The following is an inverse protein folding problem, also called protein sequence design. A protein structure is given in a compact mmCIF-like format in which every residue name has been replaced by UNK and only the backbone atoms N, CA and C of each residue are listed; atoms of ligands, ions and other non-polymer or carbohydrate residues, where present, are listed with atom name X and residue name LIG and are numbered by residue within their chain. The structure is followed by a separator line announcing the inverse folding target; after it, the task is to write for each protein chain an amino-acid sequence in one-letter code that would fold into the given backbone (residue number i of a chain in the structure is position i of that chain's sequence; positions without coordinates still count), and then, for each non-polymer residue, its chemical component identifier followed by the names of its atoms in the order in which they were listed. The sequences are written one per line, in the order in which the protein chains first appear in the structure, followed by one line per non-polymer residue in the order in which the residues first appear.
data_IF_377114213150
#
_entry.id   IF_377114213150
#
_cell.length_a   1.000
_cell.length_b   1.000
_cell.length_c   1.000
_cell.angle_alpha   90.00
_cell.angle_beta   90.00
_cell.angle_gamma   90.00
#
_symmetry.space_group_name_H-M   'P 1'
#
loop_
_entity.id
_entity.type
_entity.pdbx_description
1 polymer ?
#
# COMPACT_ATOMS: atom_id res chain seq x y z
N UNK A 1 -27.40 -9.93 -17.00
CA UNK A 1 -26.38 -9.72 -16.29
C UNK A 1 -25.14 -9.25 -17.64
N UNK A 2 -24.80 -7.94 -17.61
CA UNK A 2 -23.55 -7.42 -18.21
C UNK A 2 -22.37 -8.22 -17.95
N UNK A 3 -21.98 -9.30 -18.69
CA UNK A 3 -20.40 -9.51 -17.92
C UNK A 3 -19.08 -8.43 -17.81
N UNK A 4 -19.02 -8.08 -16.82
CA UNK A 4 -17.37 -7.11 -16.82
C UNK A 4 -16.77 -7.48 -17.60
N UNK A 5 -16.25 -6.10 -18.22
CA UNK A 5 -15.54 -5.81 -19.50
C UNK A 5 -13.78 -6.37 -19.34
N UNK A 6 -13.23 -6.63 -20.65
CA UNK A 6 -12.10 -7.53 -20.41
C UNK A 6 -10.91 -6.80 -20.26
N UNK A 7 -11.06 -5.12 -21.21
CA UNK A 7 -10.27 -4.03 -20.50
C UNK A 7 -10.91 -2.93 -20.50
N UNK A 8 -9.96 -1.97 -19.39
CA UNK A 8 -10.52 -1.09 -19.17
C UNK A 8 -9.47 0.22 -19.35
N UNK A 9 -9.67 1.14 -20.17
CA UNK A 9 -8.59 2.09 -20.37
C UNK A 9 -9.02 3.31 -19.41
N UNK A 10 -8.27 4.11 -19.07
CA UNK A 10 -8.15 5.63 -18.31
C UNK A 10 -8.22 5.64 -16.82
N UNK A 11 -8.96 6.61 -16.20
CA UNK A 11 -8.39 6.36 -14.97
C UNK A 11 -7.63 7.70 -14.65
N UNK A 12 -7.58 8.29 -13.85
CA UNK A 12 -6.82 10.19 -12.98
C UNK A 12 -5.36 9.14 -13.10
N UNK A 13 -4.46 10.10 -13.92
CA UNK A 13 -2.94 9.78 -13.33
C UNK A 13 -2.47 10.42 -12.04
N UNK A 14 -1.60 9.82 -11.77
CA UNK A 14 -0.90 9.34 -10.05
C UNK A 14 -0.48 11.17 -9.73
N UNK A 15 -0.64 11.84 -8.79
CA UNK A 15 -0.15 12.53 -8.53
C UNK A 15 1.22 12.77 -7.65
N UNK A 16 1.75 13.61 -7.19
CA UNK A 16 3.07 13.64 -6.28
C UNK A 16 3.04 14.14 -4.90
N UNK A 17 2.41 14.08 -4.59
CA UNK A 17 1.35 14.99 -3.21
C UNK A 17 2.72 15.01 -2.43
N UNK A 18 3.70 13.87 -2.00
CA UNK A 18 4.41 14.52 -1.01
C UNK A 18 6.16 14.85 -2.13
N UNK A 19 6.67 15.95 -0.97
CA UNK A 19 7.83 16.37 -1.73
C UNK A 19 8.91 16.93 -0.18
N UNK A 20 9.80 15.94 -0.08
CA UNK A 20 10.90 15.99 0.67
C UNK A 20 11.37 16.92 0.67
N UNK A 21 11.62 17.80 1.53
CA UNK A 21 11.99 19.30 2.06
C UNK A 21 13.60 19.17 2.64
N UNK A 22 13.95 18.58 3.29
CA UNK A 22 15.22 17.89 4.03
C UNK A 22 15.41 16.75 4.08
N UNK A 23 16.20 16.13 4.28
CA UNK A 23 16.86 14.63 4.65
C UNK A 23 18.46 15.36 4.96
N UNK A 24 19.03 14.60 5.98
CA UNK A 24 20.16 14.40 6.49
C UNK A 24 21.17 14.01 5.27
N UNK A 25 22.22 14.48 5.61
CA UNK A 25 23.47 14.39 4.98
C UNK A 25 23.81 13.29 4.02
N UNK A 26 23.67 12.15 5.15
CA UNK A 26 23.57 10.75 5.23
C UNK A 26 22.52 10.07 4.53
N UNK A 27 21.21 10.49 4.32
CA UNK A 27 20.44 10.25 4.08
C UNK A 27 20.37 10.46 2.43
N UNK A 28 20.95 11.51 1.56
CA UNK A 28 21.01 11.81 0.73
C UNK A 28 22.12 11.17 0.00
N UNK A 29 23.13 10.83 0.81
CA UNK A 29 24.20 9.88 0.16
C UNK A 29 23.83 8.50 0.17
N UNK A 30 22.95 7.93 0.86
CA UNK A 30 22.60 6.97 0.94
C UNK A 30 21.70 6.62 -0.31
N UNK A 31 20.80 7.37 -0.75
CA UNK A 31 19.99 7.95 -1.84
C UNK A 31 21.21 8.02 -3.14
N UNK A 32 21.64 8.40 -3.42
CA UNK A 32 22.88 8.72 -4.08
C UNK A 32 23.59 7.28 -4.60
N UNK A 33 23.78 6.83 -3.59
CA UNK A 33 24.44 5.48 -3.69
C UNK A 33 22.95 4.19 -4.38
N UNK A 34 21.81 4.16 -4.05
CA UNK A 34 21.08 3.50 -4.43
C UNK A 34 20.49 3.89 -6.04
N UNK A 35 20.32 4.75 -6.42
CA UNK A 35 19.66 5.45 -8.05
C UNK A 35 20.84 5.02 -9.20
N UNK A 36 22.58 4.48 -8.39
CA UNK A 36 23.67 4.19 -9.40
C UNK A 36 23.16 2.50 -9.66
N UNK A 37 22.82 1.80 -8.82
CA UNK A 37 22.61 0.59 -9.05
C UNK A 37 21.78 -0.33 -9.83
N UNK A 38 20.99 1.05 -10.84
CA UNK A 38 20.35 0.69 -12.03
C UNK A 38 21.13 -0.26 -13.35
N UNK A 39 22.30 -0.32 -12.76
CA UNK A 39 23.37 -0.52 -13.95
C UNK A 39 23.99 -2.06 -13.62
N UNK A 40 23.87 -3.09 -14.55
CA UNK A 40 23.81 -4.04 -14.15
C UNK A 40 25.08 -4.81 -13.64
N UNK A 41 26.49 -3.50 -13.80
CA UNK A 41 27.58 -4.18 -13.27
C UNK A 41 27.64 -3.90 -11.99
N UNK A 42 26.79 -2.43 -11.29
CA UNK A 42 26.55 -2.46 -10.14
C UNK A 42 25.92 -3.20 -9.21
N UNK A 43 25.43 -3.85 -10.01
CA UNK A 43 24.12 -5.19 -8.49
C UNK A 43 25.39 -6.10 -7.97
N UNK A 44 27.07 -6.19 -8.85
CA UNK A 44 27.71 -7.50 -8.22
C UNK A 44 28.95 -7.01 -7.10
N UNK A 45 28.71 -5.61 -7.17
CA UNK A 45 29.60 -4.75 -6.18
C UNK A 45 29.00 -3.57 -4.88
N UNK A 46 27.62 -3.62 -4.89
CA UNK A 46 27.25 -2.67 -4.10
C UNK A 46 26.11 -2.50 -3.44
N UNK A 47 25.52 -3.76 -3.21
CA UNK A 47 24.33 -3.05 -2.18
C UNK A 47 25.17 -2.98 -0.32
N UNK A 48 26.44 -3.61 -0.32
CA UNK A 48 27.20 -3.49 1.06
C UNK A 48 27.83 -2.03 1.34
N UNK A 49 27.83 -0.79 0.34
CA UNK A 49 28.79 0.00 0.90
C UNK A 49 27.69 1.28 1.53
N UNK A 50 26.34 1.51 1.03
CA UNK A 50 25.09 2.11 1.13
C UNK A 50 24.89 1.78 2.34
N UNK A 51 24.63 0.44 2.61
CA UNK A 51 23.97 -0.18 3.89
C UNK A 51 25.30 -0.03 4.90
N UNK A 52 26.47 -0.12 5.02
CA UNK A 52 27.51 -0.41 5.93
C UNK A 52 27.70 1.53 6.20
N UNK A 53 27.46 2.03 5.16
CA UNK A 53 27.57 3.45 5.95
C UNK A 53 26.45 3.73 6.46
N UNK A 54 24.91 3.47 6.38
CA UNK A 54 23.67 3.80 6.84
C UNK A 54 24.00 3.37 8.04
N UNK A 55 24.68 2.24 8.33
CA UNK A 55 24.60 1.04 9.94
C UNK A 55 25.43 2.00 10.61
N UNK A 56 26.63 2.30 10.29
CA UNK A 56 27.38 3.24 10.92
C UNK A 56 27.01 4.87 11.19
N UNK A 57 26.93 5.60 10.17
CA UNK A 57 26.26 6.65 10.78
C UNK A 57 24.71 6.68 11.48
N UNK A 58 24.28 6.04 11.30
CA UNK A 58 22.76 5.68 12.34
C UNK A 58 23.03 5.13 13.40
N UNK A 59 23.19 4.05 12.77
CA UNK A 59 22.90 2.71 14.18
C UNK A 59 24.47 2.79 15.38
N UNK A 60 25.91 3.27 14.94
CA UNK A 60 26.85 3.52 15.71
C UNK A 60 27.37 4.94 16.07
N UNK A 61 27.26 5.56 15.16
CA UNK A 61 27.79 6.98 15.58
C UNK A 61 26.05 8.06 16.23
N UNK A 62 25.46 7.42 15.94
CA UNK A 62 23.85 7.93 16.17
C UNK A 62 23.55 9.67 15.78
N UNK A 63 24.24 9.82 14.50
CA UNK A 63 24.13 11.07 13.99
C UNK A 63 22.65 11.37 13.34
N UNK A 64 22.18 12.75 13.54
CA UNK A 64 20.96 13.23 13.51
C UNK A 64 20.29 12.88 12.14
N UNK A 65 19.24 12.16 12.01
CA UNK A 65 17.81 11.75 11.47
C UNK A 65 16.96 12.43 11.37
N UNK A 66 16.99 13.56 11.30
CA UNK A 66 15.58 14.67 10.90
C UNK A 66 15.46 14.84 9.69
N UNK A 67 14.38 14.15 9.03
CA UNK A 67 13.89 14.59 7.88
C UNK A 67 12.48 15.86 7.65
N UNK A 68 12.33 16.37 6.64
CA UNK A 68 11.49 17.25 6.89
C UNK A 68 10.31 16.45 5.18
N UNK A 69 9.34 16.18 5.13
CA UNK A 69 8.28 16.00 4.47
C UNK A 69 7.22 16.78 4.01
N UNK A 70 6.73 17.73 3.20
CA UNK A 70 5.43 18.29 2.83
C UNK A 70 4.64 17.34 1.93
N UNK A 71 3.49 17.47 2.75
CA UNK A 71 2.40 16.88 2.08
C UNK A 71 1.19 18.07 1.33
N UNK A 72 0.87 17.85 0.27
CA UNK A 72 -0.13 18.65 -0.37
C UNK A 72 -1.68 18.48 0.04
N UNK A 73 -1.78 18.73 1.00
CA UNK A 73 -3.20 18.69 1.60
C UNK A 73 -4.26 19.97 0.81
N UNK A 74 -5.50 19.55 0.33
CA UNK A 74 -6.72 20.25 -0.23
C UNK A 74 -6.73 21.51 0.70
N UNK A 75 -6.43 21.52 1.80
CA UNK A 75 -6.54 22.74 2.81
C UNK A 75 -5.47 23.19 2.78
N UNK A 76 -3.89 23.28 2.59
CA UNK A 76 -3.09 23.73 2.24
C UNK A 76 -1.54 23.17 2.83
N UNK A 77 -0.47 22.89 2.40
CA UNK A 77 0.51 22.23 2.52
C UNK A 77 0.84 21.70 4.33
N UNK A 78 1.15 20.54 4.54
CA UNK A 78 1.55 20.18 5.83
C UNK A 78 3.29 20.10 5.68
N UNK A 79 3.46 20.09 7.04
CA UNK A 79 5.25 19.73 6.81
C UNK A 79 5.08 19.00 8.07
N UNK A 80 5.66 17.93 7.41
CA UNK A 80 5.93 16.35 8.52
C UNK A 80 7.31 16.15 8.79
N UNK A 81 7.55 15.84 10.26
CA UNK A 81 8.87 15.96 10.58
C UNK A 81 8.55 13.90 10.88
N UNK A 82 9.98 13.60 10.08
CA UNK A 82 9.91 12.49 10.57
C UNK A 82 11.65 11.72 10.23
N UNK A 83 11.73 10.50 10.82
CA UNK A 83 12.87 9.69 11.35
C UNK A 83 13.74 8.71 10.08
N UNK A 84 14.62 9.73 9.49
CA UNK A 84 15.07 9.03 7.99
C UNK A 84 16.08 7.86 8.41
N UNK A 85 16.22 7.71 9.85
CA UNK A 85 16.82 6.71 10.55
C UNK A 85 15.89 5.18 9.95
N UNK A 86 15.09 5.35 10.09
CA UNK A 86 13.89 4.66 10.08
C UNK A 86 13.87 4.07 8.59
N UNK A 87 13.99 3.00 8.04
CA UNK A 87 14.22 2.32 7.35
C UNK A 87 12.70 2.45 6.29
N UNK A 88 11.63 2.06 6.87
CA UNK A 88 10.50 2.44 6.08
C UNK A 88 10.48 3.84 5.92
N UNK A 89 10.51 4.66 5.99
CA UNK A 89 10.58 5.62 5.17
C UNK A 89 11.47 5.84 4.04
N UNK A 90 12.12 5.11 3.96
CA UNK A 90 13.20 4.95 2.71
C UNK A 90 12.44 5.48 0.74
N UNK A 91 10.87 4.50 0.93
CA UNK A 91 10.44 5.15 -0.41
C UNK A 91 10.39 6.48 -0.51
N UNK A 92 10.30 7.21 0.66
CA UNK A 92 10.25 8.64 0.23
C UNK A 92 11.46 9.31 -0.36
N UNK A 93 12.53 8.74 0.09
CA UNK A 93 13.77 9.49 -0.88
C UNK A 93 14.49 8.06 -1.82
N UNK A 94 13.99 7.03 -2.21
CA UNK A 94 14.79 5.91 -2.52
C UNK A 94 13.91 6.56 -4.26
N UNK A 95 13.54 7.27 -4.51
CA UNK A 95 13.19 8.47 -5.89
C UNK A 95 13.12 7.96 -7.14
N UNK A 96 11.96 6.84 -6.97
CA UNK A 96 10.95 6.61 -7.80
C UNK A 96 10.42 8.16 -8.73
N UNK A 97 10.71 8.93 -9.93
CA UNK A 97 10.21 9.98 -10.32
C UNK A 97 8.62 10.19 -10.30
N UNK A 98 8.11 8.69 -10.19
CA UNK A 98 6.94 8.44 -10.65
C UNK A 98 5.64 7.89 -9.57
N UNK A 99 6.34 8.16 -7.90
CA UNK A 99 6.09 7.97 -6.52
C UNK A 99 5.91 6.37 -6.54
N UNK A 100 5.34 6.04 -5.17
CA UNK A 100 5.77 4.59 -4.63
C UNK A 100 4.21 4.06 -5.44
N UNK A 101 4.04 2.73 -6.39
CA UNK A 101 3.19 1.71 -6.68
C UNK A 101 1.87 3.07 -7.77
N UNK A 102 2.80 3.65 -8.52
CA UNK A 102 1.91 4.65 -9.18
C UNK A 102 0.27 4.18 -9.84
N UNK A 103 0.37 2.77 -10.04
CA UNK A 103 -1.13 2.28 -10.43
C UNK A 103 -1.80 2.06 -9.36
N UNK A 104 -1.48 2.18 -8.27
CA UNK A 104 -2.51 1.99 -6.68
C UNK A 104 -2.82 3.48 -6.68
N UNK A 105 -1.92 4.12 -6.60
CA UNK A 105 -1.96 5.90 -6.16
C UNK A 105 -3.29 6.41 -7.66
N UNK A 106 -2.68 5.80 -9.03
CA UNK A 106 -3.71 6.05 -10.23
C UNK A 106 -5.17 5.38 -9.44
N UNK A 107 -5.48 4.10 -8.63
CA UNK A 107 -6.15 3.41 -8.76
C UNK A 107 -7.24 4.40 -7.49
N UNK A 108 -6.61 4.72 -6.71
CA UNK A 108 -7.01 5.75 -5.32
C UNK A 108 -7.74 7.01 -6.09
N UNK A 109 -6.95 7.70 -6.82
CA UNK A 109 -7.26 9.14 -7.41
C UNK A 109 -8.45 9.04 -8.13
N UNK A 110 -8.89 7.21 -9.19
CA UNK A 110 -9.93 7.21 -9.75
C UNK A 110 -11.24 6.77 -9.25
N UNK A 111 -10.67 5.98 -7.89
CA UNK A 111 -12.62 5.60 -7.43
C UNK A 111 -12.17 5.95 -5.75
N UNK A 112 -11.73 6.74 -5.14
CA UNK A 112 -11.99 7.46 -4.18
C UNK A 112 -12.78 8.52 -4.01
N UNK A 113 -12.81 9.87 -5.02
CA UNK A 113 -13.80 10.96 -5.04
C UNK A 113 -14.81 10.44 -4.51
N UNK A 114 -15.07 11.32 -3.24
CA UNK A 114 -16.95 11.17 -2.68
C UNK A 114 -16.64 10.97 -1.01
N UNK A 115 -17.76 10.04 -0.48
CA UNK A 115 -17.63 10.18 1.25
C UNK A 115 -17.23 8.63 1.76
N UNK A 116 -17.34 7.65 0.64
CA UNK A 116 -17.14 6.51 1.59
C UNK A 116 -15.72 5.96 1.79
N UNK A 117 -15.52 5.22 2.82
CA UNK A 117 -14.69 4.88 3.28
C UNK A 117 -13.34 4.15 3.18
N UNK A 118 -11.58 4.75 3.28
CA UNK A 118 -10.63 3.89 2.74
C UNK A 118 -10.62 3.14 3.48
N UNK A 119 -10.14 1.44 3.56
CA UNK A 119 -9.13 1.27 4.29
C UNK A 119 -7.74 0.67 3.73
N UNK A 120 -6.31 1.56 4.89
CA UNK A 120 -5.59 0.79 4.09
C UNK A 120 -4.59 -0.33 5.24
N UNK A 121 -4.56 -1.31 4.61
CA UNK A 121 -4.66 -2.17 5.08
C UNK A 121 -2.96 -3.30 5.18
N UNK A 122 -2.07 -2.91 5.81
CA UNK A 122 -0.93 -3.00 5.79
C UNK A 122 0.13 -1.57 5.83
N UNK A 123 -1.01 -0.55 6.04
CA UNK A 123 -0.70 1.06 6.18
C UNK A 123 1.06 1.43 6.55
N UNK A 124 1.36 0.11 7.10
CA UNK A 124 2.86 0.70 7.79
C UNK A 124 3.43 2.47 8.33
N UNK A 125 4.12 3.20 7.81
CA UNK A 125 3.99 4.80 8.04
C UNK A 125 2.82 5.78 7.61
N UNK A 126 1.87 5.37 6.77
CA UNK A 126 0.40 5.78 6.18
C UNK A 126 0.70 6.06 4.90
N UNK A 127 1.55 6.04 3.99
CA UNK A 127 1.58 6.40 2.42
C UNK A 127 0.47 6.65 2.18
N UNK A 128 -0.36 5.60 1.87
CA UNK A 128 -1.54 4.93 0.83
C UNK A 128 -2.82 6.23 1.83
N UNK A 129 -2.64 6.04 2.89
CA UNK A 129 -3.76 6.77 4.25
C UNK A 129 -3.35 8.24 3.63
N UNK A 130 -2.35 8.78 3.66
CA UNK A 130 -1.78 10.26 3.48
C UNK A 130 -1.97 10.74 2.00
N UNK A 131 -1.91 9.60 0.88
CA UNK A 131 -2.04 10.12 -0.05
C UNK A 131 -3.66 10.02 -0.65
N UNK A 132 -4.57 9.03 0.13
CA UNK A 132 -6.19 9.38 0.11
C UNK A 132 -6.30 10.07 0.75
N UNK A 133 -5.85 11.17 1.82
CA UNK A 133 -6.39 12.36 2.23
C UNK A 133 -5.92 13.65 1.22
N UNK A 134 -4.62 13.52 0.47
CA UNK A 134 -4.60 14.52 -0.46
C UNK A 134 -5.85 14.32 -1.75
N UNK A 135 -6.16 13.16 -2.09
CA UNK A 135 -7.46 13.02 -3.06
C UNK A 135 -8.33 14.10 -3.56
N UNK A 136 -8.39 14.74 -4.49
CA UNK A 136 -9.68 16.35 -4.37
C UNK A 136 -11.24 15.33 -4.78
N UNK A 137 -11.73 16.20 -4.10
CA UNK A 137 -13.51 15.79 -4.16
C UNK A 137 -13.20 14.21 -3.34
N UNK A 138 -11.92 13.71 -2.71
CA UNK A 138 -12.56 12.99 -1.59
C UNK A 138 -12.50 13.07 0.18
N UNK A 139 -13.54 13.13 0.48
CA UNK A 139 -14.26 13.72 2.03
C UNK A 139 -14.30 12.37 3.12
N UNK A 140 -14.48 11.30 2.67
CA UNK A 140 -14.61 9.82 3.48
C UNK A 140 -13.67 9.69 4.67
N UNK A 141 -13.94 8.76 5.88
CA UNK A 141 -12.58 8.43 6.85
C UNK A 141 -11.77 7.74 5.96
N UNK A 142 -10.49 7.80 6.70
CA UNK A 142 -9.76 7.05 6.49
C UNK A 142 -9.18 5.72 7.77
N UNK A 143 -9.47 4.63 7.35
CA UNK A 143 -9.08 2.89 8.86
C UNK A 143 -7.86 2.87 7.91
N UNK A 144 -6.60 2.73 8.74
CA UNK A 144 -5.02 2.37 8.66
C UNK A 144 -4.54 1.42 9.52
N UNK A 145 -4.42 0.33 9.10
CA UNK A 145 -3.87 -0.71 10.24
C UNK A 145 -2.54 -1.37 9.59
N UNK A 146 -2.05 -1.52 10.53
CA UNK A 146 -0.46 -1.15 11.29
C UNK A 146 -0.16 -2.55 12.70
N UNK A 147 0.15 -3.33 12.19
CA UNK A 147 0.56 -4.60 13.58
C UNK A 147 1.54 -3.83 14.27
N UNK A 148 2.60 -3.45 13.47
CA UNK A 148 3.94 -3.05 14.26
C UNK A 148 3.78 -1.60 14.95
N UNK A 149 3.96 -1.79 16.49
CA UNK A 149 3.96 -0.88 17.38
C UNK A 149 4.40 0.31 17.03
N UNK A 150 5.68 0.52 16.93
CA UNK A 150 6.66 1.16 16.35
C UNK A 150 6.51 2.04 15.35
N UNK A 151 5.71 1.33 14.00
CA UNK A 151 5.18 1.49 13.33
C UNK A 151 4.16 2.07 12.92
N UNK A 152 2.93 1.69 13.87
CA UNK A 152 2.07 2.64 14.00
C UNK A 152 2.06 3.81 14.42
N UNK A 153 3.14 4.00 15.93
CA UNK A 153 3.18 5.33 16.73
C UNK A 153 3.79 6.57 15.50
N UNK A 154 4.87 5.74 14.68
CA UNK A 154 5.03 7.15 13.62
C UNK A 154 3.84 7.29 12.51
N UNK A 155 3.01 6.68 12.13
CA UNK A 155 1.70 6.69 11.46
C UNK A 155 0.63 7.58 12.20
N UNK A 156 0.51 7.28 13.75
CA UNK A 156 -0.26 8.46 14.64
C UNK A 156 0.93 9.76 14.94
N UNK A 157 1.68 9.84 14.92
CA UNK A 157 2.82 10.89 14.82
C UNK A 157 2.59 11.96 13.69
N UNK A 158 2.67 11.38 12.69
CA UNK A 158 2.51 12.22 11.14
C UNK A 158 0.83 12.53 11.22
N UNK A 159 0.00 12.18 11.80
CA UNK A 159 -1.03 12.06 11.20
C UNK A 159 -1.71 13.49 12.37
N UNK A 160 -1.23 13.31 13.17
CA UNK A 160 -1.29 14.21 14.18
C UNK A 160 -0.50 15.90 13.80
N UNK A 161 1.15 15.51 12.97
CA UNK A 161 1.41 16.86 12.42
C UNK A 161 0.84 16.88 11.74
N UNK A 162 -0.26 17.01 10.17
CA UNK A 162 -0.52 16.65 9.48
C UNK A 162 -2.19 17.66 10.30
N UNK A 163 -2.58 17.61 10.73
CA UNK A 163 -3.37 17.94 11.13
C UNK A 163 -4.69 16.91 10.79
N UNK A 164 -4.70 15.73 10.84
CA UNK A 164 -5.64 14.46 10.32
C UNK A 164 -6.10 13.61 11.07
N UNK A 165 -6.14 13.60 12.24
CA UNK A 165 -6.61 12.95 13.58
C UNK A 165 -7.74 12.82 13.65
N UNK A 166 -8.59 13.54 12.93
CA UNK A 166 -10.08 13.57 12.80
C UNK A 166 -10.60 13.10 11.63
N UNK A 167 -9.57 12.26 10.69
CA UNK A 167 -9.90 11.96 9.31
C UNK A 167 -9.05 10.19 9.04
N UNK A 168 -8.42 10.08 9.89
CA UNK A 168 -6.99 9.41 9.79
C UNK A 168 -7.03 8.31 10.98
N UNK A 169 -8.04 7.60 11.08
CA UNK A 169 -8.26 6.32 12.16
C UNK A 169 -7.22 5.41 12.42
N UNK A 170 -6.20 5.66 12.71
CA UNK A 170 -5.19 4.47 13.00
C UNK A 170 -5.43 3.00 13.56
N UNK A 171 -5.55 1.63 13.35
CA UNK A 171 -5.62 0.68 14.19
C UNK A 171 -4.30 -0.10 14.32
N UNK A 172 -3.74 -0.12 15.51
CA UNK A 172 -2.80 -1.42 15.93
C UNK A 172 -2.88 -2.91 16.19
N UNK A 173 -3.23 -3.49 14.82
CA UNK A 173 -4.09 -4.52 14.59
C UNK A 173 -3.29 -5.15 13.88
N UNK A 174 -3.20 -6.29 13.09
CA UNK A 174 -3.38 -7.62 12.14
C UNK A 174 -4.51 -7.59 11.62
N UNK A 175 -5.19 -7.43 10.12
CA UNK A 175 -6.47 -8.41 10.16
C UNK A 175 -6.32 -9.50 9.58
N UNK A 176 -7.17 -10.86 10.33
CA UNK A 176 -7.26 -12.13 10.04
C UNK A 176 -8.33 -12.20 10.04
N UNK A 177 -8.55 -13.80 9.87
CA UNK A 177 -9.83 -14.65 10.01
C UNK A 177 -9.57 -15.05 11.87
N UNK A 178 -8.95 -14.57 12.22
CA UNK A 178 -9.28 -14.65 13.50
C UNK A 178 -9.56 -13.36 14.54
N UNK A 179 -9.79 -13.40 15.83
CA UNK A 179 -9.74 -12.31 16.70
C UNK A 179 -8.22 -12.99 17.76
N UNK A 180 -7.46 -12.43 18.11
CA UNK A 180 -6.57 -12.78 19.45
C UNK A 180 -5.03 -12.07 19.36
N UNK A 181 -4.01 -13.17 18.90
CA UNK A 181 -2.93 -13.31 18.86
C UNK A 181 -1.95 -13.92 17.81
N UNK A 182 -0.95 -13.08 17.35
CA UNK A 182 -0.27 -13.70 16.10
C UNK A 182 1.12 -13.39 16.99
N UNK A 183 1.94 -14.24 15.91
CA UNK A 183 3.42 -14.03 15.88
C UNK A 183 4.35 -13.21 14.62
N UNK A 184 4.93 -12.40 14.57
CA UNK A 184 5.37 -11.85 12.94
C UNK A 184 7.11 -11.82 13.32
N UNK A 185 7.46 -12.76 12.08
CA UNK A 185 8.76 -12.50 12.23
C UNK A 185 9.32 -10.81 11.87
N UNK A 186 10.36 -10.31 12.14
CA UNK A 186 10.02 -8.93 11.61
C UNK A 186 11.87 -8.40 11.40
N UNK A 187 12.25 -8.29 10.31
CA UNK A 187 13.91 -7.48 10.23
C UNK A 187 13.70 -6.08 10.83
N UNK A 188 14.45 -5.51 11.77
CA UNK A 188 14.57 -4.39 12.31
C UNK A 188 14.99 -3.51 11.47
N UNK A 189 15.77 -4.18 9.81
CA UNK A 189 16.27 -3.21 9.09
C UNK A 189 14.96 -2.95 7.78
N UNK A 190 14.49 -4.05 7.72
CA UNK A 190 13.44 -3.79 6.75
C UNK A 190 11.93 -4.38 7.30
N UNK A 191 11.21 -3.29 7.80
CA UNK A 191 10.00 -3.45 8.24
C UNK A 191 9.25 -3.48 7.03
N UNK A 192 9.33 -3.55 5.92
CA UNK A 192 8.29 -3.63 4.74
C UNK A 192 8.10 -5.34 4.29
N UNK A 193 8.95 -6.18 4.76
CA UNK A 193 8.71 -7.56 4.78
C UNK A 193 8.64 -8.16 6.35
N UNK A 194 7.63 -7.78 6.73
CA UNK A 194 6.96 -8.27 8.29
C UNK A 194 6.20 -9.58 8.02
N UNK A 195 6.05 -10.39 8.16
CA UNK A 195 5.08 -11.62 7.76
C UNK A 195 4.62 -12.08 9.19
N UNK A 196 3.40 -12.87 9.18
CA UNK A 196 2.71 -13.21 10.36
C UNK A 196 3.50 -14.86 9.88
N UNK A 197 4.27 -15.35 11.06
CA UNK A 197 4.49 -16.61 11.11
C UNK A 197 4.64 -17.20 12.75
N UNK A 198 4.25 -18.79 12.79
CA UNK A 198 4.34 -19.34 14.06
C UNK A 198 5.45 -19.25 14.41
N UNK A 199 6.88 -19.16 13.81
CA UNK A 199 7.98 -18.91 14.50
C UNK A 199 8.09 -17.17 14.69
N UNK A 200 7.57 -16.08 14.58
CA UNK A 200 8.07 -14.61 14.59
C UNK A 200 8.13 -14.63 16.03
N UNK A 201 8.79 -13.76 16.29
CA UNK A 201 9.37 -13.35 17.95
C UNK A 201 8.69 -12.36 18.35
N UNK A 202 7.50 -11.48 17.68
CA UNK A 202 6.64 -10.64 17.82
C UNK A 202 5.58 -10.70 18.24
N UNK A 203 4.64 -10.34 18.78
CA UNK A 203 3.38 -10.29 19.03
C UNK A 203 2.83 -9.68 18.81
N UNK A 204 1.94 -9.84 17.91
CA UNK A 204 0.82 -8.93 17.79
C UNK A 204 -0.35 -9.10 17.81
N UNK A 205 -1.35 -7.87 17.59
CA UNK A 205 -2.91 -8.36 17.97
C UNK A 205 -3.48 -8.30 16.56
N UNK A 206 -4.68 -9.70 16.62
CA UNK A 206 -5.41 -10.14 15.43
C UNK A 206 -6.57 -9.65 15.56
N UNK A 207 -7.22 -9.34 14.47
CA UNK A 207 -8.80 -8.86 14.42
C UNK A 207 -9.55 -9.36 12.92
N UNK A 208 -10.98 -9.97 13.43
CA UNK A 208 -11.62 -9.93 12.09
C UNK A 208 -11.57 -8.02 11.94
N UNK A 209 -11.94 -8.15 10.35
CA UNK A 209 -12.60 -7.07 10.25
C UNK A 209 -14.20 -6.56 10.29
N UNK A 210 -14.68 -7.94 10.23
CA UNK A 210 -16.15 -8.01 10.31
C UNK A 210 -16.40 -7.34 11.60
N UNK A 211 -15.56 -7.94 12.51
CA UNK A 211 -15.96 -7.72 14.56
C UNK A 211 -15.84 -6.24 14.78
N UNK A 212 -15.06 -5.45 13.73
CA UNK A 212 -14.80 -4.11 13.85
C UNK A 212 -15.42 -2.78 14.15
N UNK A 213 -17.16 -3.07 13.78
CA UNK A 213 -17.51 -2.14 13.48
C UNK A 213 -17.55 -0.78 12.69
N UNK A 214 -16.66 -0.97 11.67
CA UNK A 214 -16.44 0.24 11.09
C UNK A 214 -17.38 0.82 10.00
N UNK A 215 -17.12 1.91 9.31
CA UNK A 215 -18.36 2.02 8.38
C UNK A 215 -17.74 1.47 6.96
N UNK A 216 -19.29 1.27 5.98
CA UNK A 216 -18.60 0.42 4.59
C UNK A 216 -17.48 1.15 4.12
N UNK A 217 -16.76 0.15 3.45
CA UNK A 217 -15.41 0.74 2.77
C UNK A 217 -16.03 1.17 1.65
N UNK A 218 -15.50 2.09 0.39
CA UNK A 218 -15.52 1.67 -0.50
C UNK A 218 -14.50 1.45 -1.30
N UNK A 219 -13.10 1.72 -1.02
CA UNK A 219 -11.67 0.80 -1.37
C UNK A 219 -11.13 0.45 -0.29
N UNK A 220 -10.44 -0.70 -0.55
CA UNK A 220 -9.65 -1.41 0.46
C UNK A 220 -7.98 -1.91 -0.18
N UNK A 221 -7.22 -0.98 -0.03
CA UNK A 221 -5.47 -1.31 -0.14
C UNK A 221 -5.28 -2.57 0.22
N UNK A 222 -4.61 -3.19 0.21
CA UNK A 222 -3.97 -4.59 1.24
C UNK A 222 -2.78 -4.83 0.64
N UNK A 223 -1.85 -4.73 1.13
CA UNK A 223 -0.30 -5.17 1.85
C UNK A 223 -0.05 -5.62 2.95
N UNK A 224 -0.28 -7.16 2.52
CA UNK A 224 0.33 -7.60 4.25
C UNK A 224 1.13 -8.94 4.00
N UNK A 225 1.84 -8.94 2.93
CA UNK A 225 2.93 -9.60 2.84
C UNK A 225 2.91 -11.64 2.93
N UNK A 226 1.94 -12.10 2.72
CA UNK A 226 1.14 -13.24 1.88
C UNK A 226 0.06 -13.47 3.33
N UNK A 227 -0.50 -12.24 4.00
CA UNK A 227 -1.84 -12.97 4.84
C UNK A 227 -2.89 -12.82 4.24
N UNK A 228 -3.18 -11.74 3.02
CA UNK A 228 -4.03 -11.31 2.17
C UNK A 228 -5.20 -12.32 2.32
N UNK A 229 -5.16 -13.33 2.20
CA UNK A 229 -6.34 -14.52 2.42
C UNK A 229 -6.98 -14.87 3.43
N UNK A 230 -6.24 -14.72 4.52
CA UNK A 230 -6.92 -14.65 6.04
C UNK A 230 -7.21 -13.17 6.45
N UNK A 231 -6.94 -12.02 5.94
CA UNK A 231 -7.64 -10.78 5.82
C UNK A 231 -9.17 -10.54 5.54
N UNK A 232 -9.20 -11.12 3.83
CA UNK A 232 -9.77 -11.20 3.49
C UNK A 232 -11.34 -12.28 4.08
N UNK A 233 -11.00 -13.28 4.46
CA UNK A 233 -11.71 -14.10 4.84
C UNK A 233 -12.42 -13.43 6.89
N UNK A 234 -11.48 -12.89 7.39
CA UNK A 234 -12.08 -11.83 8.33
C UNK A 234 -13.11 -10.81 7.97
N UNK A 235 -13.09 -10.09 6.79
CA UNK A 235 -13.70 -9.25 6.21
C UNK A 235 -15.01 -9.98 5.36
N UNK A 236 -15.43 -11.12 5.51
CA UNK A 236 -16.23 -11.73 4.37
C UNK A 236 -17.69 -11.15 4.37
N UNK A 237 -18.55 -10.99 5.89
CA UNK A 237 -19.47 -10.12 5.70
C UNK A 237 -19.27 -9.00 4.84
N UNK A 238 -17.94 -7.88 5.21
CA UNK A 238 -17.46 -6.48 4.98
C UNK A 238 -17.89 -6.91 3.15
N UNK A 239 -17.40 -7.71 2.64
CA UNK A 239 -17.04 -7.92 1.07
C UNK A 239 -18.44 -8.18 0.44
N UNK A 240 -19.10 -8.76 1.53
CA UNK A 240 -20.65 -9.59 0.54
C UNK A 240 -21.40 -8.50 0.59
N UNK A 241 -21.51 -7.58 1.48
CA UNK A 241 -22.27 -6.46 1.67
C UNK A 241 -21.95 -5.34 1.02
N UNK A 242 -20.62 -5.34 1.17
CA UNK A 242 -20.31 -3.38 0.66
C UNK A 242 -19.94 -3.60 -0.69
N UNK A 243 -19.28 -4.61 -0.93
CA UNK A 243 -18.86 -4.97 -1.98
C UNK A 243 -17.91 -4.06 -2.87
N UNK A 244 -16.59 -3.75 -1.91
CA UNK A 244 -15.58 -2.43 -2.50
C UNK A 244 -15.01 -2.86 -3.56
N UNK A 245 -14.37 -1.98 -3.71
CA UNK A 245 -12.87 -2.32 -4.71
C UNK A 245 -11.88 -2.35 -3.72
N UNK A 246 -11.38 -3.79 -4.29
CA UNK A 246 -10.00 -4.17 -3.02
C UNK A 246 -8.77 -4.05 -4.55
N UNK A 247 -7.72 -3.52 -3.89
CA UNK A 247 -6.25 -3.80 -4.79
C UNK A 247 -5.86 -4.00 -3.79
N UNK A 248 -4.77 -4.98 -4.12
CA UNK A 248 -3.85 -5.91 -3.41
C UNK A 248 -2.56 -6.21 -4.37
N UNK A 249 -1.18 -6.50 -3.22
CA UNK A 249 -0.29 -6.92 -3.56
C UNK A 249 -0.13 -8.56 -3.61
N UNK A 250 -0.17 -9.06 -4.50
CA UNK A 250 0.13 -10.40 -4.69
C UNK A 250 1.49 -10.97 -5.48
N UNK A 251 2.10 -11.53 -4.40
CA UNK A 251 3.51 -12.13 -4.66
C UNK A 251 3.45 -13.83 -5.40
N UNK A 252 4.56 -14.35 -5.88
CA UNK A 252 4.70 -15.73 -6.13
C UNK A 252 4.93 -16.44 -5.11
N UNK A 253 4.46 -17.06 -4.83
CA UNK A 253 5.01 -18.23 -3.38
C UNK A 253 5.78 -19.44 -4.23
N UNK A 254 7.10 -19.27 -4.51
CA UNK A 254 7.92 -20.15 -5.20
C UNK A 254 7.23 -21.68 -4.40
N UNK A 255 7.52 -21.97 -3.31
CA UNK A 255 7.65 -22.97 -2.90
C UNK A 255 6.12 -23.52 -2.86
N UNK A 256 5.36 -22.79 -2.67
CA UNK A 256 3.75 -22.87 -2.47
C UNK A 256 2.95 -22.15 -3.18
N UNK A 257 2.56 -22.59 -4.51
CA UNK A 257 1.79 -21.84 -5.68
C UNK A 257 0.33 -21.69 -5.13
N UNK A 258 -0.40 -22.35 -4.15
CA UNK A 258 -1.59 -22.34 -3.72
C UNK A 258 -1.87 -20.86 -2.89
N UNK A 259 -1.05 -20.52 -2.20
CA UNK A 259 -0.62 -19.36 -1.74
C UNK A 259 -0.62 -18.45 -2.33
N UNK A 260 -0.23 -18.24 -3.88
CA UNK A 260 -0.76 -17.30 -4.61
C UNK A 260 -1.72 -17.10 -4.67
N UNK A 261 -2.40 -18.10 -5.54
CA UNK A 261 -3.87 -18.49 -5.94
C UNK A 261 -4.76 -17.81 -4.97
N UNK A 262 -4.96 -18.71 -3.38
CA UNK A 262 -5.73 -18.87 -2.63
C UNK A 262 -6.75 -17.28 -2.60
N UNK A 263 -5.99 -16.09 -2.42
CA UNK A 263 -6.61 -15.00 -2.26
C UNK A 263 -7.52 -14.57 -3.22
N UNK A 264 -6.84 -15.21 -4.54
CA UNK A 264 -7.66 -14.73 -5.74
C UNK A 264 -8.94 -15.43 -6.22
N UNK A 265 -8.62 -16.62 -5.95
CA UNK A 265 -10.06 -17.37 -5.96
C UNK A 265 -10.80 -17.29 -4.90
N UNK A 266 -10.26 -16.58 -4.18
CA UNK A 266 -11.46 -16.51 -2.63
C UNK A 266 -12.49 -15.62 -3.16
N UNK A 267 -11.75 -14.30 -3.78
CA UNK A 267 -12.09 -13.45 -4.46
C UNK A 267 -13.53 -13.64 -5.44
N UNK A 268 -12.84 -14.22 -6.60
CA UNK A 268 -13.49 -14.78 -7.72
C UNK A 268 -14.79 -15.57 -6.65
N UNK A 269 -14.69 -16.66 -6.08
CA UNK A 269 -15.71 -17.36 -5.62
C UNK A 269 -16.84 -16.13 -4.50
N UNK A 270 -16.49 -15.22 -4.07
CA UNK A 270 -17.37 -14.24 -3.95
C UNK A 270 -17.78 -13.15 -4.73
N UNK A 271 -17.40 -13.72 -5.87
CA UNK A 271 -18.02 -12.32 -7.46
C UNK A 271 -18.01 -11.45 -7.88
N UNK A 272 -16.07 -11.21 -7.48
CA UNK A 272 -15.11 -10.37 -7.76
C UNK A 272 -14.51 -10.57 -9.30
N UNK A 273 -14.45 -10.04 -10.00
CA UNK A 273 -13.73 -9.62 -11.47
C UNK A 273 -12.25 -9.30 -10.84
N UNK A 274 -11.27 -10.08 -11.25
CA UNK A 274 -9.90 -9.45 -10.85
C UNK A 274 -9.16 -8.85 -12.59
N UNK A 275 -8.88 -7.83 -12.20
CA UNK A 275 -8.32 -7.28 -13.36
C UNK A 275 -6.50 -6.83 -12.63
N UNK A 276 -5.66 -6.94 -13.52
CA UNK A 276 -4.18 -6.73 -13.79
C UNK A 276 -4.24 -5.09 -14.18
N UNK A 277 -3.66 -4.01 -13.14
CA UNK A 277 -3.00 -2.73 -13.29
C UNK A 277 -2.21 -2.72 -13.88
N UNK A 278 -2.00 -2.12 -15.32
CA UNK A 278 -0.59 -1.67 -16.39
C UNK A 278 -0.85 -0.10 -16.84
N UNK A 279 0.43 0.41 -16.00
CA UNK A 279 1.21 1.62 -16.32
C UNK A 279 1.61 1.20 -18.06
N UNK A 280 1.32 1.82 -18.81
CA UNK A 280 1.73 2.13 -19.98
C UNK A 280 2.82 2.36 -19.89
N UNK A 281 4.49 2.14 -20.71
CA UNK A 281 5.73 2.75 -20.58
C UNK A 281 5.35 4.11 -21.42
N UNK A 282 4.64 4.45 -22.26
CA UNK A 282 4.17 5.45 -23.17
C UNK A 282 3.00 6.35 -22.99
N UNK A 283 1.89 5.54 -21.83
CA UNK A 283 0.69 6.47 -21.96
C UNK A 283 0.37 6.80 -20.70
N UNK A 284 -0.39 8.22 -21.18
CA UNK A 284 -1.17 8.73 -19.61
C UNK A 284 -2.38 7.69 -18.75
N UNK A 285 -2.46 6.56 -19.25
CA UNK A 285 -3.86 6.38 -19.00
C UNK A 285 -3.49 4.75 -18.03
N UNK A 286 -3.84 4.61 -17.12
CA UNK A 286 -4.46 3.06 -16.66
C UNK A 286 -4.89 2.26 -17.26
N UNK A 287 -4.55 0.88 -17.91
CA UNK A 287 -4.99 -0.23 -18.11
C UNK A 287 -5.31 -1.17 -17.45
N UNK A 288 -6.49 -1.49 -17.12
CA UNK A 288 -7.11 -2.93 -15.98
C UNK A 288 -7.66 -3.58 -17.25
N UNK A 289 -6.39 -4.92 -17.08
CA UNK A 289 -6.38 -5.93 -18.07
C UNK A 289 -6.99 -7.32 -17.41
N UNK A 290 -8.38 -7.62 -17.31
CA UNK A 290 -9.21 -8.78 -16.37
C UNK A 290 -8.42 -10.13 -16.63
N UNK A 291 -8.10 -10.65 -15.69
CA UNK A 291 -7.33 -11.93 -15.84
C UNK A 291 -8.03 -13.28 -15.04
N UNK A 292 -8.19 -14.21 -15.28
CA UNK A 292 -8.34 -15.59 -14.29
C UNK A 292 -7.48 -15.88 -13.35
N UNK A 293 -7.53 -16.31 -12.08
CA UNK A 293 -6.32 -16.85 -11.24
C UNK A 293 -5.38 -17.63 -11.72
N UNK A 294 -5.89 -19.00 -12.42
CA UNK A 294 -4.64 -19.35 -13.51
C UNK A 294 -3.65 -18.68 -14.07
N UNK A 295 -4.09 -17.55 -14.97
CA UNK A 295 -3.10 -16.82 -15.67
C UNK A 295 -1.80 -15.88 -14.49
N UNK A 296 -2.22 -15.76 -13.32
CA UNK A 296 -0.77 -15.21 -12.47
C UNK A 296 -0.04 -15.45 -12.95
N UNK A 297 0.36 -16.71 -12.89
CA UNK A 297 1.43 -17.23 -13.16
C UNK A 297 2.22 -16.25 -14.40
N UNK A 298 1.82 -15.97 -15.31
CA UNK A 298 2.26 -15.41 -16.90
C UNK A 298 2.72 -13.71 -16.08
N UNK A 299 2.29 -13.33 -14.93
CA UNK A 299 2.64 -12.02 -14.87
C UNK A 299 4.29 -12.04 -13.69
N UNK A 300 4.79 -11.02 -13.73
CA UNK A 300 5.76 -10.82 -13.04
C UNK A 300 5.49 -11.29 -11.84
N UNK A 301 6.95 -11.31 -10.80
CA UNK A 301 7.11 -12.01 -9.55
C UNK A 301 6.46 -11.64 -8.52
N UNK A 302 5.65 -10.04 -8.29
CA UNK A 302 5.30 -9.64 -7.98
C UNK A 302 4.20 -8.46 -8.94
N UNK A 303 2.33 -8.51 -8.44
CA UNK A 303 1.75 -7.86 -8.73
C UNK A 303 0.51 -6.78 -7.91
N UNK A 304 0.51 -5.71 -8.34
CA UNK A 304 -0.83 -5.21 -7.93
C UNK A 304 -1.91 -5.67 -8.58
N UNK A 305 -3.08 -6.82 -7.28
CA UNK A 305 -4.43 -6.86 -8.39
C UNK A 305 -5.42 -6.35 -7.85
N UNK A 306 -5.83 -5.60 -8.87
CA UNK A 306 -7.70 -5.10 -8.56
C UNK A 306 -8.91 -5.99 -9.19
N UNK A 307 -9.80 -5.93 -7.98
CA UNK A 307 -10.74 -6.93 -7.73
C UNK A 307 -12.21 -5.92 -7.74
N UNK A 308 -13.03 -6.32 -8.46
CA UNK A 308 -13.91 -5.71 -8.31
C UNK A 308 -15.15 -6.20 -8.52
N UNK A 309 -16.73 -6.25 -7.53
CA UNK A 309 -17.47 -7.09 -7.64
C UNK A 309 -18.55 -7.00 -9.00
N UNK A 310 -19.08 -7.99 -9.48
CA UNK A 310 -19.47 -7.81 -10.54
C UNK A 310 -20.80 -6.73 -11.00
N UNK A 311 -21.69 -6.74 -9.56
CA UNK A 311 -22.60 -5.90 -9.57
C UNK A 311 -21.77 -4.12 -9.98
N UNK A 312 -21.13 -3.99 -8.84
CA UNK A 312 -20.02 -2.58 -9.75
C UNK A 312 -19.17 -2.92 -10.85
N UNK A 313 -19.20 -3.69 -11.80
CA UNK A 313 -18.53 -3.28 -13.15
C UNK A 313 -18.79 -2.05 -14.16
N UNK A 314 -20.23 -1.54 -13.80
CA UNK A 314 -20.49 -0.49 -14.76
C UNK A 314 -20.02 0.53 -14.21
N UNK A 315 -19.90 0.65 -13.07
CA UNK A 315 -19.44 1.67 -11.95
C UNK A 315 -17.74 1.87 -12.04
N UNK A 316 -16.96 0.72 -12.10
CA UNK A 316 -15.48 0.78 -12.38
C UNK A 316 -15.66 1.57 -14.06
N UNK A 317 -16.43 0.44 -14.55
CA UNK A 317 -15.94 1.16 -16.12
C UNK A 317 -16.11 3.29 -16.34
N UNK A 318 -17.37 3.23 -15.53
CA UNK A 318 -18.11 4.92 -15.97
C UNK A 318 -16.43 5.73 -15.33
N UNK A 319 -15.81 5.32 -13.86
CA UNK A 319 -14.87 5.69 -13.16
C UNK A 319 -13.87 6.18 -13.86
N UNK A 320 -13.38 5.08 -14.71
CA UNK A 320 -12.10 5.19 -15.50
C UNK A 320 -12.16 6.12 -16.55
N UNK A 321 -13.22 5.64 -17.53
CA UNK A 321 -13.67 6.43 -18.71
C UNK A 321 -13.75 8.51 -18.44
N UNK A 322 -13.97 8.74 -17.12
CA UNK A 322 -14.52 10.08 -17.24
C UNK A 322 -13.51 10.38 -16.13
N UNK A 323 -12.04 9.67 -15.94
CA UNK A 323 -11.07 10.28 -15.57
C UNK A 323 -9.65 10.74 -16.81
N UNK A 324 -10.39 9.88 -18.03
CA UNK A 324 -9.69 10.16 -19.18
C UNK A 324 -9.34 11.32 -19.95
N UNK A 325 -10.44 12.63 -19.86
CA UNK A 325 -10.34 13.56 -20.42
C UNK A 325 -9.49 14.92 -19.56
#
# INVERSE_FOLDING_TARGET
MTDAPDTIVGGRPPRTPFRVESLPLIAKLCRIGFHRYRRRWAKRFGKRPGRLLFDVAYHRLKLDGLGVLALALPTGPARLSFDARKIHYRNLYDGSTDGHEPEVAAIIETLLPGDGAFYDIGANWGYFAFYAATVPGYSGAIHAFEPIAETCADLADLTRQAGLAGRIHWHQVALSDRDGEGAMSFDPVYTGIARLSAAGERRVPLARLDGLGLPPPRLIKMDVENHELAALRGGEATLKRDKPFVVFENWIEKDNHETTLAPLRYLESLGFALYLPQWPAAGRALTLARFAPEARFRFGDQINALACHRDRATELARAFSAGGS
#
